data_IF_484718195892
#
_entry.id   IF_484718195892
#
_cell.length_a   1.000
_cell.length_b   1.000
_cell.length_c   1.000
_cell.angle_alpha   90.00
_cell.angle_beta   90.00
_cell.angle_gamma   90.00
#
_symmetry.space_group_name_H-M   'P 1'
#
loop_
_entity.id
_entity.type
_entity.pdbx_description
1 polymer ?
#
# COMPACT_ATOMS: atom_id res chain seq x y z
N UNK A 1 10.18 4.07 -6.39
CA UNK A 1 9.69 3.96 -7.70
C UNK A 1 9.47 1.89 -7.69
N UNK A 2 8.41 1.88 -7.70
CA UNK A 2 7.55 0.74 -8.25
C UNK A 2 8.39 0.49 -9.66
N UNK A 3 8.94 -0.66 -9.82
CA UNK A 3 9.82 -0.75 -11.28
C UNK A 3 8.84 -1.14 -12.00
N UNK A 4 8.53 -0.32 -13.56
CA UNK A 4 7.05 -0.24 -14.21
C UNK A 4 7.05 -1.99 -14.84
N UNK A 5 8.39 -2.54 -14.61
CA UNK A 5 8.41 -3.82 -14.94
C UNK A 5 7.35 -4.54 -14.10
N UNK A 6 7.47 -4.55 -12.84
CA UNK A 6 6.75 -5.19 -11.82
C UNK A 6 5.97 -5.24 -11.89
N UNK A 7 5.09 -3.92 -12.49
CA UNK A 7 3.55 -3.47 -12.81
C UNK A 7 3.15 -3.85 -14.10
N UNK A 8 3.56 -4.01 -15.03
CA UNK A 8 3.04 -5.18 -16.07
C UNK A 8 3.20 -6.20 -15.92
N UNK A 9 4.18 -7.08 -14.90
CA UNK A 9 4.21 -8.51 -14.33
C UNK A 9 2.49 -8.80 -13.93
N UNK A 10 2.07 -8.03 -13.14
CA UNK A 10 0.86 -7.72 -11.94
C UNK A 10 -0.67 -7.40 -12.97
N UNK A 11 -0.06 -6.42 -13.80
CA UNK A 11 -1.38 -6.03 -14.94
C UNK A 11 -1.38 -7.85 -15.97
N UNK A 12 -0.20 -7.99 -16.24
CA UNK A 12 -0.12 -9.28 -17.22
C UNK A 12 -0.59 -10.32 -16.45
N UNK A 13 -0.73 -11.29 -15.38
CA UNK A 13 -0.70 -12.10 -14.47
C UNK A 13 -2.01 -12.23 -14.70
N UNK A 14 -2.96 -10.63 -14.52
CA UNK A 14 -4.67 -11.00 -14.07
C UNK A 14 -5.34 -10.90 -15.71
N UNK A 15 -4.64 -10.43 -16.59
CA UNK A 15 -4.86 -10.28 -18.09
C UNK A 15 -4.84 -11.95 -18.72
N UNK A 16 -3.76 -12.61 -18.25
CA UNK A 16 -3.64 -14.13 -18.93
C UNK A 16 -4.79 -14.85 -18.08
N UNK A 17 -5.16 -14.38 -17.29
CA UNK A 17 -6.40 -15.13 -16.05
C UNK A 17 -7.77 -14.81 -16.96
N UNK A 18 -7.95 -13.71 -17.97
CA UNK A 18 -9.14 -12.93 -17.86
C UNK A 18 -9.72 -12.59 -16.76
N UNK A 19 -8.88 -11.83 -15.40
CA UNK A 19 -9.90 -11.49 -14.50
C UNK A 19 -10.01 -10.18 -14.65
N UNK A 20 -9.77 -9.25 -15.29
CA UNK A 20 -10.34 -7.98 -15.27
C UNK A 20 -11.70 -7.77 -14.96
N UNK A 21 -12.53 -8.68 -15.54
CA UNK A 21 -13.99 -8.61 -15.66
C UNK A 21 -14.40 -8.59 -13.74
N UNK A 22 -13.69 -9.18 -13.34
CA UNK A 22 -13.94 -9.38 -12.02
C UNK A 22 -13.60 -8.41 -11.02
N UNK A 23 -12.18 -7.13 -11.78
CA UNK A 23 -11.47 -5.90 -10.48
C UNK A 23 -12.51 -4.56 -11.18
N UNK A 24 -13.84 -4.35 -10.19
CA UNK A 24 -14.54 -3.16 -10.14
C UNK A 24 -13.30 -2.61 -9.30
N UNK A 25 -13.91 -0.98 -9.09
CA UNK A 25 -13.05 -0.14 -8.10
C UNK A 25 -14.01 -0.68 -6.15
N UNK A 26 -14.94 -1.14 -6.59
CA UNK A 26 -15.47 -1.81 -4.75
C UNK A 26 -14.90 -2.71 -4.53
N UNK A 27 -14.70 -3.83 -5.15
CA UNK A 27 -14.00 -5.79 -5.08
C UNK A 27 -12.85 -4.81 -4.56
N UNK A 28 -12.33 -4.31 -5.32
CA UNK A 28 -10.59 -4.39 -5.17
C UNK A 28 -10.19 -3.15 -4.06
N UNK A 29 -11.00 -2.34 -3.77
CA UNK A 29 -11.23 -1.74 -2.17
C UNK A 29 -11.78 -2.04 -0.74
N UNK A 30 -12.14 -3.26 -1.30
CA UNK A 30 -12.53 -4.75 -0.08
C UNK A 30 -11.31 -5.24 0.12
N UNK A 31 -10.71 -5.56 -1.30
CA UNK A 31 -9.35 -6.76 -1.23
C UNK A 31 -8.02 -6.06 -0.26
N UNK A 32 -8.25 -4.81 -0.77
CA UNK A 32 -7.09 -4.08 -0.44
C UNK A 32 -7.17 -4.01 1.42
N UNK A 33 -8.48 -3.92 1.84
CA UNK A 33 -8.91 -3.85 3.21
C UNK A 33 -8.31 -5.20 3.81
N UNK A 34 -8.93 -6.28 3.41
CA UNK A 34 -8.58 -7.42 3.43
C UNK A 34 -7.18 -8.08 3.67
N UNK A 35 -6.16 -7.89 2.63
CA UNK A 35 -4.64 -8.31 2.82
C UNK A 35 -4.31 -7.09 4.04
N UNK A 36 -4.59 -6.20 3.74
CA UNK A 36 -4.43 -5.15 4.79
C UNK A 36 -4.40 -5.86 6.36
N UNK A 37 -5.71 -6.03 6.14
CA UNK A 37 -5.89 -7.19 7.99
C UNK A 37 -5.06 -8.12 7.77
N UNK A 38 -4.89 -8.94 7.04
CA UNK A 38 -3.49 -10.23 7.08
C UNK A 38 -2.43 -9.60 7.37
N UNK A 39 -2.21 -9.06 6.40
CA UNK A 39 -0.84 -8.41 7.38
C UNK A 39 -1.21 -7.70 8.85
N UNK A 40 -2.11 -7.34 9.49
CA UNK A 40 -2.51 -6.70 10.61
C UNK A 40 -2.41 -8.15 11.48
N UNK A 41 -2.92 -9.24 11.15
CA UNK A 41 -3.19 -10.19 11.80
C UNK A 41 -1.30 -10.70 12.40
N UNK A 42 -0.34 -10.59 11.49
CA UNK A 42 0.42 -10.57 11.12
C UNK A 42 1.13 -10.02 13.01
N UNK A 43 0.53 -9.31 13.59
CA UNK A 43 1.24 -8.96 14.71
C UNK A 43 -0.06 -8.74 16.04
N UNK A 44 -1.10 -9.55 15.54
CA UNK A 44 -2.22 -9.67 16.66
C UNK A 44 -2.00 -9.71 18.16
N UNK A 45 -1.06 -10.73 18.02
CA UNK A 45 -0.60 -11.80 19.22
C UNK A 45 0.56 -11.29 19.85
N UNK A 46 1.34 -10.44 19.27
CA UNK A 46 2.50 -9.72 19.74
C UNK A 46 3.00 -8.78 21.01
N UNK A 47 1.78 -8.50 21.86
CA UNK A 47 1.89 -7.59 22.64
C UNK A 47 2.32 -6.87 22.68
N UNK A 48 3.99 -6.62 23.36
CA UNK A 48 4.96 -5.27 23.02
C UNK A 48 5.63 -5.23 21.70
N UNK A 49 6.49 -6.70 21.27
CA UNK A 49 6.73 -7.17 20.19
C UNK A 49 6.77 -6.34 18.89
N UNK A 50 7.57 -4.94 18.73
CA UNK A 50 7.65 -4.40 17.51
C UNK A 50 8.39 -4.41 16.14
N UNK A 51 9.26 -5.95 16.44
CA UNK A 51 10.22 -6.19 16.12
C UNK A 51 9.61 -6.93 14.79
N UNK A 52 10.30 -6.90 13.33
CA UNK A 52 9.78 -7.96 12.08
C UNK A 52 10.60 -9.41 11.95
N UNK A 53 11.67 -9.64 12.98
CA UNK A 53 12.87 -10.58 12.44
C UNK A 53 11.97 -11.75 12.62
N UNK A 54 10.85 -12.31 13.09
CA UNK A 54 10.33 -13.63 13.34
C UNK A 54 9.30 -13.64 12.26
N UNK A 55 8.77 -12.67 11.83
CA UNK A 55 7.62 -11.88 10.86
C UNK A 55 8.01 -11.85 9.77
N UNK A 56 9.23 -11.59 8.86
CA UNK A 56 9.64 -11.33 7.97
C UNK A 56 9.16 -12.12 7.09
N UNK A 57 8.98 -13.08 7.09
CA UNK A 57 8.24 -13.69 5.58
C UNK A 57 6.79 -13.67 5.05
N UNK A 58 5.91 -13.75 6.53
CA UNK A 58 4.34 -13.33 6.34
C UNK A 58 4.36 -11.81 6.24
N UNK A 59 5.16 -11.09 6.64
CA UNK A 59 4.99 -9.31 6.33
C UNK A 59 5.05 -9.26 5.06
N UNK A 60 6.29 -9.96 3.97
CA UNK A 60 6.64 -9.91 2.71
C UNK A 60 5.29 -10.38 1.68
N UNK A 61 4.82 -11.42 2.54
CA UNK A 61 3.40 -11.81 1.79
C UNK A 61 2.50 -10.74 1.86
N UNK A 62 1.65 -10.75 2.85
CA UNK A 62 0.32 -9.51 2.82
C UNK A 62 0.71 -8.45 2.28
N UNK A 63 1.70 -8.13 3.05
CA UNK A 63 2.38 -6.60 2.46
C UNK A 63 2.73 -6.48 0.20
N UNK A 64 3.13 -7.66 -0.51
CA UNK A 64 3.08 -7.71 -1.36
C UNK A 64 1.37 -7.94 -1.66
N UNK A 65 0.56 -8.74 -0.80
CA UNK A 65 -0.69 -8.59 -1.74
C UNK A 65 -1.56 -7.13 -1.32
N UNK A 66 -0.83 -6.41 -0.81
CA UNK A 66 -1.94 -4.92 -0.29
C UNK A 66 -1.76 -4.34 -1.77
N UNK A 67 0.62 -4.39 -1.78
CA UNK A 67 0.56 -3.92 -3.31
C UNK A 67 -0.15 -4.13 -4.53
N UNK A 68 -0.16 -5.25 -4.72
CA UNK A 68 -0.33 -6.00 -5.87
C UNK A 68 -1.98 -5.20 -5.98
N UNK A 69 -3.31 -5.73 -5.26
CA UNK A 69 -3.95 -4.82 -5.43
C UNK A 69 -4.36 -3.25 -5.35
N UNK A 70 -3.58 -2.61 -4.54
CA UNK A 70 -3.30 -0.90 -5.20
C UNK A 70 -3.02 -0.68 -6.97
N UNK A 71 -2.09 -1.79 -7.32
CA UNK A 71 -1.42 -1.60 -8.23
C UNK A 71 -2.74 -1.91 -9.18
N UNK A 72 -3.55 -2.79 -9.17
CA UNK A 72 -4.95 -3.47 -9.65
C UNK A 72 -6.25 -2.33 -9.84
N UNK A 73 -6.11 -1.61 -8.42
CA UNK A 73 -7.12 -0.16 -8.05
C UNK A 73 -6.73 0.63 -9.54
N UNK A 74 -5.13 1.07 -8.95
CA UNK A 74 -4.53 2.27 -10.02
C UNK A 74 -4.99 1.78 -11.62
N UNK A 75 -4.63 1.01 -11.80
CA UNK A 75 -4.84 0.15 -13.31
C UNK A 75 -6.59 0.91 -14.02
N UNK A 76 -7.28 0.13 -12.85
CA UNK A 76 -9.13 0.40 -12.86
C UNK A 76 -9.11 1.64 -12.84
N UNK A 77 -8.85 2.66 -12.07
CA UNK A 77 -9.07 3.97 -11.99
C UNK A 77 -8.36 4.66 -12.62
N UNK A 78 -7.84 4.67 -13.74
CA UNK A 78 -6.94 4.87 -14.63
C UNK A 78 -5.77 6.01 -13.92
N UNK A 79 -5.50 5.67 -12.86
CA UNK A 79 -3.99 6.49 -12.28
C UNK A 79 -2.97 5.95 -12.11
N UNK A 80 -1.62 7.19 -12.80
CA UNK A 80 -0.42 6.94 -12.51
C UNK A 80 0.51 6.75 -11.07
N UNK A 81 0.44 5.22 -10.71
CA UNK A 81 0.68 5.71 -9.29
C UNK A 81 2.27 6.20 -8.74
N UNK A 82 3.29 6.69 -9.68
CA UNK A 82 4.40 7.17 -9.60
C UNK A 82 3.45 8.72 -9.27
N UNK A 83 2.36 9.31 -9.96
CA UNK A 83 1.97 11.25 -10.13
C UNK A 83 1.67 10.84 -8.49
N UNK A 84 -0.01 9.64 -8.27
CA UNK A 84 -0.45 10.07 -7.60
C UNK A 84 0.17 10.03 -5.68
N UNK A 85 1.59 9.61 -5.98
CA UNK A 85 2.39 9.18 -4.16
C UNK A 85 3.09 10.67 -4.56
N UNK A 86 3.90 11.22 -5.74
CA UNK A 86 4.61 12.26 -5.79
C UNK A 86 3.58 13.70 -5.51
N UNK A 87 2.35 13.54 -5.52
CA UNK A 87 1.69 14.54 -5.44
C UNK A 87 1.19 14.77 -4.19
N UNK A 88 1.17 13.15 -3.41
CA UNK A 88 0.91 13.22 -1.88
C UNK A 88 2.13 13.35 -1.18
N UNK A 89 2.94 13.39 -1.56
CA UNK A 89 4.28 13.48 -0.61
C UNK A 89 4.40 15.04 -0.83
N UNK A 90 4.09 15.78 -2.11
CA UNK A 90 4.28 17.05 -1.64
C UNK A 90 3.11 17.92 -0.60
N UNK A 91 2.19 17.19 -0.80
CA UNK A 91 1.17 17.95 0.19
C UNK A 91 1.41 17.33 1.31
N UNK A 92 2.11 16.04 2.23
CA UNK A 92 2.58 15.91 2.87
C UNK A 92 3.77 16.59 3.48
N UNK A 93 5.04 16.86 2.78
CA UNK A 93 5.65 17.94 3.06
C UNK A 93 5.32 19.47 3.69
N UNK A 94 4.18 19.88 3.03
CA UNK A 94 3.42 20.85 3.16
C UNK A 94 2.89 21.08 4.42
N UNK A 95 2.38 19.65 4.84
CA UNK A 95 1.43 19.32 5.87
C UNK A 95 2.70 19.15 7.57
N UNK A 96 3.44 18.83 7.08
CA UNK A 96 5.10 17.94 8.14
C UNK A 96 5.81 18.88 7.78
N UNK A 97 6.02 20.18 8.12
CA UNK A 97 7.33 20.36 7.39
C UNK A 97 8.26 20.17 8.08
N UNK A 98 9.92 19.84 8.12
CA UNK A 98 11.08 19.15 8.60
C UNK A 98 11.23 20.10 10.33
N UNK A 99 11.23 21.42 10.33
CA UNK A 99 11.39 22.31 11.50
C UNK A 99 10.70 22.39 12.16
N UNK A 100 9.60 21.65 12.00
CA UNK A 100 8.43 21.07 13.09
C UNK A 100 8.07 19.83 13.20
N UNK A 101 8.64 18.38 12.33
CA UNK A 101 7.93 17.29 12.92
C UNK A 101 8.83 16.14 13.14
N UNK A 102 10.44 16.87 12.40
CA UNK A 102 11.60 15.96 12.89
C UNK A 102 11.40 15.54 14.21
N UNK A 103 11.53 14.00 14.51
CA UNK A 103 11.38 13.52 15.88
C UNK A 103 9.63 14.04 16.69
N UNK A 104 8.83 14.22 15.70
CA UNK A 104 7.80 14.61 16.65
C UNK A 104 6.77 13.66 15.96
N UNK A 105 5.68 12.84 16.13
CA UNK A 105 4.71 12.20 15.92
C UNK A 105 3.28 12.83 16.23
N UNK A 106 3.57 13.82 17.06
CA UNK A 106 2.29 15.02 16.77
C UNK A 106 1.33 14.91 15.33
N UNK A 107 0.13 15.18 15.33
CA UNK A 107 -0.95 15.00 13.83
C UNK A 107 -0.38 17.01 14.08
N UNK A 108 -0.26 17.04 12.38
CA UNK A 108 -0.08 18.48 11.86
C UNK A 108 -0.73 19.89 13.15
N UNK A 109 -1.85 19.24 13.28
CA UNK A 109 -2.72 20.39 14.29
C UNK A 109 -1.94 20.87 15.55
N UNK A 110 -1.04 19.59 16.01
CA UNK A 110 -0.55 19.51 17.31
C UNK A 110 1.27 19.95 17.17
N UNK A 111 1.50 20.47 15.62
CA UNK A 111 3.26 20.39 15.67
C UNK A 111 3.36 22.55 15.64
#
# INVERSE_FOLDING_TARGET
>A
MMIRETINQVLKFRDDRNWKQFHNPKDLAVSISLEAAELLEVFQWSGMDIECKEKQDKIREELADVLIYCVLMADVCELDINEIIQEKLKKNNKKYPINKAKNNSKKYNEL
#
